data_IF_552925967552
#
_entry.id   IF_552925967552
#
_cell.length_a   1.000
_cell.length_b   1.000
_cell.length_c   1.000
_cell.angle_alpha   90.00
_cell.angle_beta   90.00
_cell.angle_gamma   90.00
#
_symmetry.space_group_name_H-M   'P 1'
#
loop_
_entity.id
_entity.type
_entity.pdbx_description
1 polymer ?
#
# COMPACT_ATOMS: atom_id res chain seq x y z
N UNK A 1 11.81 -5.80 -4.69
CA UNK A 1 10.58 -6.24 -5.15
C UNK A 1 11.03 -5.76 -6.31
N UNK A 2 9.71 -6.02 -7.33
CA UNK A 2 9.10 -5.08 -8.78
C UNK A 2 8.62 -4.32 -8.36
N UNK A 3 8.96 -3.38 -8.77
CA UNK A 3 8.34 -1.32 -8.41
C UNK A 3 6.82 -1.88 -9.34
N UNK A 4 5.75 -2.90 -9.30
CA UNK A 4 4.78 -2.70 -9.85
C UNK A 4 3.34 -2.76 -8.37
N UNK A 5 2.91 -1.42 -8.88
CA UNK A 5 2.29 -0.76 -7.54
C UNK A 5 1.10 -1.67 -7.58
N UNK A 6 0.14 -2.24 -8.62
CA UNK A 6 -0.58 -3.28 -8.64
C UNK A 6 -0.04 -4.90 -7.72
N UNK A 7 0.94 -5.19 -8.18
CA UNK A 7 1.43 -6.37 -7.94
C UNK A 7 1.53 -6.16 -5.89
N UNK A 8 1.99 -4.76 -5.46
CA UNK A 8 2.22 -4.49 -4.26
C UNK A 8 1.11 -4.77 -3.46
N UNK A 9 -0.13 -3.72 -3.90
CA UNK A 9 -1.21 -3.44 -3.28
C UNK A 9 -1.88 -4.94 -3.53
N UNK A 10 -1.90 -5.79 -4.73
CA UNK A 10 -2.61 -7.17 -4.28
C UNK A 10 -1.49 -7.86 -3.16
N UNK A 11 -0.77 -8.13 -2.89
CA UNK A 11 0.29 -8.79 -2.21
C UNK A 11 -0.36 -8.34 -1.46
N UNK A 12 -0.25 -7.22 -0.64
CA UNK A 12 -0.72 -6.48 0.97
C UNK A 12 -2.30 -7.30 0.71
N UNK A 13 -3.60 -7.15 -0.18
CA UNK A 13 -4.65 -7.34 0.45
C UNK A 13 -4.67 -8.78 0.37
N UNK A 14 -3.92 -9.18 0.14
CA UNK A 14 -4.39 -10.84 0.02
C UNK A 14 -3.47 -11.51 0.90
N UNK A 15 -2.62 -10.97 1.79
CA UNK A 15 -2.39 -11.23 2.80
C UNK A 15 -2.30 -10.67 3.84
N UNK A 16 -2.96 -10.11 3.95
CA UNK A 16 -3.30 -8.56 5.17
C UNK A 16 -4.72 -8.06 5.03
N UNK A 17 -5.82 -8.48 3.70
CA UNK A 17 -6.84 -7.05 3.69
C UNK A 17 -8.23 -7.66 4.69
N UNK A 18 -7.86 -9.08 5.37
CA UNK A 18 -8.73 -9.08 6.39
C UNK A 18 -8.16 -8.15 7.59
N UNK A 19 -7.49 -7.21 7.79
CA UNK A 19 -7.21 -6.64 8.84
C UNK A 19 -6.83 -4.68 8.48
N UNK A 20 -7.40 -4.71 6.91
CA UNK A 20 -7.32 -3.61 6.13
C UNK A 20 -9.17 -3.18 6.13
N UNK A 21 -9.54 -2.07 6.69
CA UNK A 21 -10.71 -1.73 6.84
C UNK A 21 -10.84 -0.53 5.93
N UNK A 22 -9.75 0.44 5.60
CA UNK A 22 -9.85 1.56 5.08
C UNK A 22 -8.65 1.61 4.22
N UNK A 23 -8.84 3.07 3.87
CA UNK A 23 -7.14 3.18 2.80
C UNK A 23 -6.42 3.91 3.59
N UNK A 24 -6.29 4.18 4.55
CA UNK A 24 -5.18 4.83 5.63
C UNK A 24 -4.55 3.73 6.08
N UNK A 25 -5.28 2.73 6.88
CA UNK A 25 -4.60 1.37 6.81
C UNK A 25 -4.11 0.85 5.55
N UNK A 26 -4.27 0.79 4.54
CA UNK A 26 -3.62 -0.16 3.16
C UNK A 26 -2.18 0.93 2.87
N UNK A 27 -2.37 2.29 2.79
CA UNK A 27 -1.46 3.12 2.91
C UNK A 27 -0.33 2.82 3.61
N UNK A 28 -0.99 2.51 5.11
CA UNK A 28 0.29 2.76 6.28
C UNK A 28 0.81 1.39 5.97
N UNK A 29 0.05 0.11 5.75
CA UNK A 29 0.96 -0.97 5.32
C UNK A 29 2.15 -1.17 4.57
N UNK A 30 1.32 -0.45 3.21
CA UNK A 30 1.99 -0.55 1.90
C UNK A 30 3.61 -0.08 2.13
N UNK A 31 3.48 1.58 2.78
CA UNK A 31 4.58 2.03 3.67
C UNK A 31 5.85 1.04 4.02
N UNK A 32 4.91 0.34 5.30
CA UNK A 32 5.53 -0.26 6.15
C UNK A 32 6.30 -1.64 6.04
N UNK A 33 5.31 -2.21 5.10
CA UNK A 33 5.84 -3.41 3.85
C UNK A 33 6.26 -3.51 2.54
N UNK A 34 6.42 -2.64 1.91
CA UNK A 34 6.56 -2.34 0.56
C UNK A 34 8.35 -1.26 0.65
N UNK A 35 7.87 -0.17 1.54
CA UNK A 35 8.50 1.03 1.35
C UNK A 35 9.73 0.97 2.56
N UNK A 36 8.97 -0.24 3.44
CA UNK A 36 10.01 -0.12 4.47
C UNK A 36 10.21 0.80 5.80
N UNK A 37 9.01 1.37 5.75
CA UNK A 37 8.96 3.08 6.32
C UNK A 37 9.17 2.55 8.17
N UNK A 38 10.04 3.12 8.63
CA UNK A 38 9.78 3.14 10.19
C UNK A 38 8.49 4.02 10.43
N UNK A 39 7.09 3.41 11.11
CA UNK A 39 6.01 3.63 11.86
C UNK A 39 6.53 3.20 13.07
N UNK A 40 6.45 4.74 13.86
CA UNK A 40 6.46 4.48 15.43
C UNK A 40 4.61 5.44 15.70
N UNK A 41 4.65 4.72 17.14
CA UNK A 41 3.31 5.71 17.60
C UNK A 41 3.42 6.91 18.01
N UNK A 42 4.82 7.36 18.15
CA UNK A 42 5.09 8.70 18.55
C UNK A 42 5.18 10.00 16.96
N UNK A 43 6.18 9.17 16.03
CA UNK A 43 6.24 9.70 15.25
C UNK A 43 6.86 8.69 14.19
N UNK A 44 6.20 9.53 12.90
CA UNK A 44 7.30 8.93 11.56
C UNK A 44 8.09 9.21 10.97
N UNK A 45 9.48 8.30 10.71
CA UNK A 45 10.70 8.82 10.77
C UNK A 45 10.69 9.61 9.41
N UNK A 46 10.54 11.16 9.19
CA UNK A 46 10.86 12.15 8.48
C UNK A 46 11.64 11.64 7.09
N UNK A 47 13.30 11.03 7.62
CA UNK A 47 14.01 10.45 6.57
C UNK A 47 13.55 9.75 5.92
N UNK A 48 12.95 8.70 6.15
CA UNK A 48 12.54 7.61 5.79
C UNK A 48 11.48 7.66 4.66
N UNK A 49 10.36 8.60 5.52
CA UNK A 49 9.22 9.25 4.55
C UNK A 49 9.77 10.01 3.48
N UNK A 50 10.76 11.04 3.30
CA UNK A 50 11.37 11.95 1.67
C UNK A 50 11.87 11.04 1.36
N UNK A 51 12.92 9.42 1.50
CA UNK A 51 14.04 8.75 1.06
C UNK A 51 12.94 7.93 0.56
N UNK A 52 11.37 7.56 0.81
CA UNK A 52 10.82 6.48 0.33
C UNK A 52 9.46 6.86 0.86
N UNK A 53 8.39 7.21 -0.67
CA UNK A 53 7.19 7.18 -0.50
C UNK A 53 6.45 7.11 -1.68
N UNK A 54 6.15 6.31 -2.05
CA UNK A 54 5.22 5.52 -3.01
C UNK A 54 4.15 7.16 -2.81
N UNK A 55 3.33 7.50 -4.20
CA UNK A 55 2.35 8.37 -4.06
C UNK A 55 1.34 7.61 -3.49
N UNK A 56 0.58 7.93 -2.50
CA UNK A 56 -0.99 7.54 -1.88
C UNK A 56 -1.76 7.64 -2.92
N UNK A 57 -1.72 8.18 -4.00
CA UNK A 57 -2.67 8.33 -5.66
C UNK A 57 -2.49 6.99 -6.18
N UNK A 58 -1.45 6.59 -6.11
CA UNK A 58 -0.77 5.93 -7.17
C UNK A 58 -1.12 4.45 -6.27
N UNK A 59 -0.85 3.95 -4.96
CA UNK A 59 -1.85 3.14 -4.04
C UNK A 59 -3.05 2.68 -4.17
N UNK A 60 -3.71 3.76 -4.34
CA UNK A 60 -5.63 3.42 -4.38
C UNK A 60 -5.82 3.49 -5.53
N UNK A 61 -4.83 4.15 -6.63
CA UNK A 61 -5.21 3.78 -7.83
C UNK A 61 -4.98 2.40 -8.10
N UNK A 62 -3.73 1.66 -7.76
CA UNK A 62 -4.03 0.73 -7.62
C UNK A 62 -4.85 -0.42 -7.26
N UNK A 63 -5.48 0.12 -6.14
CA UNK A 63 -6.48 -1.28 -5.36
C UNK A 63 -7.86 -0.59 -6.16
N UNK A 64 -7.86 0.62 -6.73
CA UNK A 64 -9.45 0.63 -7.41
C UNK A 64 -9.20 -0.30 -8.53
N UNK A 65 -8.10 -0.22 -9.49
CA UNK A 65 -7.91 -0.96 -10.60
C UNK A 65 -7.78 -2.92 -10.29
N UNK A 66 -7.23 -3.36 -9.01
CA UNK A 66 -7.65 -4.30 -8.70
C UNK A 66 -9.49 -4.85 -8.57
N UNK A 67 -10.29 -3.61 -7.80
CA UNK A 67 -11.72 -4.38 -7.82
C UNK A 67 -12.39 -3.69 -9.42
N UNK A 68 -11.88 -3.10 -9.95
CA UNK A 68 -12.60 -3.27 -11.41
C UNK A 68 -12.11 -4.28 -11.79
N UNK A 69 -11.22 -5.28 -11.94
CA UNK A 69 -10.25 -6.41 -12.46
C UNK A 69 -11.21 -7.61 -11.82
N UNK A 70 -11.47 -7.93 -10.74
CA UNK A 70 -12.30 -8.67 -10.01
C UNK A 70 -13.63 -8.54 -10.51
N UNK A 71 -14.35 -7.56 -10.59
CA UNK A 71 -15.70 -7.36 -10.93
C UNK A 71 -15.97 -7.05 -12.59
N UNK A 72 -14.78 -8.04 -12.93
CA UNK A 72 -14.74 -7.85 -14.73
C UNK A 72 -14.64 -9.55 -14.81
N UNK A 73 -14.05 -9.96 -13.87
CA UNK A 73 -13.27 -11.36 -14.38
C UNK A 73 -11.95 -11.25 -14.66
N UNK A 74 -11.32 -10.65 -14.76
CA UNK A 74 -10.32 -10.10 -15.58
C UNK A 74 -8.71 -10.57 -14.73
#
# INVERSE_FOLDING_TARGET
MNNNILTNVKYILDNYGEHITNDKQLILMYWKIIDEVEISKTFISTVDFLNLSTNVADILSGKILLEIMEKEGL
#
